data_IF_786701150555
#
_entry.id   IF_786701150555
#
_cell.length_a   1.000
_cell.length_b   1.000
_cell.length_c   1.000
_cell.angle_alpha   90.00
_cell.angle_beta   90.00
_cell.angle_gamma   90.00
#
_symmetry.space_group_name_H-M   'P 1'
#
loop_
_entity.id
_entity.type
_entity.pdbx_description
1 polymer ?
#
# COMPACT_ATOMS: atom_id res chain seq x y z
N UNK A 1 8.35 25.81 4.06
CA UNK A 1 6.51 25.26 3.72
C UNK A 1 6.69 24.36 4.79
N UNK A 2 5.49 24.33 5.34
CA UNK A 2 5.06 23.67 6.63
C UNK A 2 4.61 22.10 6.09
N UNK A 3 4.89 21.01 6.63
CA UNK A 3 4.41 19.68 6.65
C UNK A 3 3.32 19.83 6.43
N UNK A 4 2.11 18.80 5.62
CA UNK A 4 1.18 18.33 5.82
C UNK A 4 0.67 17.57 6.69
N UNK A 5 1.77 16.65 6.98
CA UNK A 5 1.98 15.33 8.56
C UNK A 5 3.22 15.96 8.58
N UNK A 6 3.78 15.36 9.77
CA UNK A 6 5.36 15.82 10.39
C UNK A 6 4.65 14.55 12.27
N UNK A 7 5.39 13.37 11.93
CA UNK A 7 5.75 12.70 12.61
C UNK A 7 7.08 12.54 13.27
N UNK A 8 6.86 12.62 14.84
CA UNK A 8 8.71 12.61 15.37
C UNK A 8 8.50 11.39 16.66
N UNK A 9 9.63 10.60 16.64
CA UNK A 9 10.11 9.79 17.67
C UNK A 9 8.43 9.06 17.58
N UNK A 10 7.87 8.22 17.16
CA UNK A 10 6.15 8.06 17.27
C UNK A 10 6.43 6.42 17.64
N UNK A 11 6.46 6.08 18.69
CA UNK A 11 5.92 4.89 19.40
C UNK A 11 4.54 4.23 19.87
N UNK A 12 4.77 3.32 19.75
CA UNK A 12 3.69 2.51 20.23
C UNK A 12 3.86 0.67 20.71
N UNK A 13 3.79 0.48 21.80
CA UNK A 13 3.69 -0.46 23.05
C UNK A 13 2.21 -0.72 23.48
N UNK A 14 2.50 -2.01 23.26
CA UNK A 14 1.11 -3.04 23.40
C UNK A 14 1.32 -3.83 25.00
N UNK A 15 0.87 -3.78 25.81
CA UNK A 15 0.97 -4.99 26.58
C UNK A 15 0.12 -6.24 26.76
N UNK A 16 0.23 -6.99 26.39
CA UNK A 16 -0.60 -8.35 26.05
C UNK A 16 -0.07 -9.09 27.12
N UNK A 17 -1.25 -10.29 27.70
CA UNK A 17 -1.91 -10.69 28.59
C UNK A 17 -0.83 -12.41 28.17
N UNK A 18 0.18 -12.85 28.68
CA UNK A 18 1.18 -13.95 28.55
C UNK A 18 -0.04 -14.83 29.52
N UNK A 19 -0.74 -15.63 28.15
CA UNK A 19 -1.22 -16.81 28.89
C UNK A 19 -0.82 -18.25 28.53
N UNK A 20 -0.59 -18.88 29.96
CA UNK A 20 0.25 -20.30 29.60
C UNK A 20 -1.20 -21.22 29.29
N UNK A 21 -1.38 -22.42 28.41
CA UNK A 21 -2.30 -23.48 28.22
C UNK A 21 -2.28 -24.31 29.62
N UNK A 22 -3.52 -24.36 30.41
CA UNK A 22 -3.59 -25.27 31.24
C UNK A 22 -4.71 -24.62 32.43
N UNK A 23 -5.64 -24.67 33.06
CA UNK A 23 -6.67 -24.59 34.28
C UNK A 23 -5.87 -24.12 35.26
N UNK A 24 -4.78 -24.82 35.65
CA UNK A 24 -4.29 -24.05 36.86
C UNK A 24 -3.17 -22.78 36.49
N UNK A 25 -2.81 -23.13 35.20
CA UNK A 25 -2.21 -21.24 34.76
C UNK A 25 -3.06 -20.64 34.63
N UNK A 26 -4.29 -20.63 34.33
CA UNK A 26 -5.61 -19.55 33.81
C UNK A 26 -6.03 -19.29 35.26
N UNK A 27 -5.67 -20.19 36.42
CA UNK A 27 -6.29 -19.22 37.83
C UNK A 27 -5.10 -18.41 38.31
N UNK A 28 -3.85 -18.76 37.98
CA UNK A 28 -2.77 -17.91 38.21
C UNK A 28 -2.38 -16.74 37.97
N UNK A 29 -2.83 -17.02 36.77
CA UNK A 29 -2.90 -15.87 35.73
C UNK A 29 -4.13 -14.46 35.98
N UNK A 30 -5.27 -14.75 36.65
CA UNK A 30 -6.10 -14.39 36.85
C UNK A 30 -5.52 -13.21 38.09
N UNK A 31 -4.63 -14.05 39.42
CA UNK A 31 -3.86 -13.50 40.54
C UNK A 31 -2.52 -13.17 40.73
N UNK A 32 -2.12 -12.89 39.52
CA UNK A 32 -0.91 -12.32 39.37
C UNK A 32 -0.76 -12.79 37.35
N UNK A 33 -1.07 -11.43 36.66
CA UNK A 33 -0.90 -11.43 34.98
C UNK A 33 0.29 -11.18 34.96
N UNK A 34 0.71 -11.79 33.78
CA UNK A 34 2.00 -11.90 33.25
C UNK A 34 1.84 -11.14 31.95
N UNK A 35 2.92 -10.05 31.83
CA UNK A 35 2.52 -8.91 30.08
C UNK A 35 3.88 -9.11 29.81
N UNK A 36 3.41 -9.54 28.09
CA UNK A 36 4.85 -9.34 27.68
C UNK A 36 4.23 -7.58 26.69
N UNK A 37 5.58 -7.23 26.73
CA UNK A 37 5.77 -6.09 25.79
C UNK A 37 5.85 -5.83 24.46
N UNK A 38 4.69 -5.89 23.53
CA UNK A 38 5.11 -5.92 21.91
C UNK A 38 5.04 -4.53 21.47
N UNK A 39 6.37 -3.75 21.27
CA UNK A 39 6.55 -2.92 20.36
C UNK A 39 6.23 -2.47 18.87
N UNK A 40 4.54 -2.44 18.68
CA UNK A 40 4.76 -2.02 17.46
C UNK A 40 4.85 -1.33 16.57
N UNK A 41 5.19 0.04 17.00
CA UNK A 41 5.96 1.08 16.08
C UNK A 41 6.91 1.62 17.36
N UNK A 42 7.86 1.75 16.72
CA UNK A 42 9.49 2.35 17.86
C UNK A 42 10.10 2.95 17.05
N UNK A 43 10.01 4.22 17.61
CA UNK A 43 10.80 5.71 17.17
C UNK A 43 10.34 5.93 16.16
N UNK A 44 8.98 5.92 15.06
CA UNK A 44 9.35 6.35 13.77
C UNK A 44 9.28 8.25 13.42
N UNK A 45 9.80 8.46 12.31
CA UNK A 45 10.28 9.71 12.08
C UNK A 45 9.72 10.16 10.77
N UNK A 46 8.81 10.87 10.39
CA UNK A 46 8.78 11.10 8.65
C UNK A 46 7.68 12.51 8.44
N UNK A 47 8.17 13.34 7.27
CA UNK A 47 7.25 13.93 6.85
C UNK A 47 6.70 13.95 5.97
N UNK A 48 5.60 14.22 5.58
CA UNK A 48 4.56 14.19 4.14
C UNK A 48 4.39 15.46 4.43
N UNK A 49 4.49 15.93 2.44
CA UNK A 49 4.12 17.52 1.67
C UNK A 49 2.29 17.48 1.38
N UNK A 50 1.82 18.67 1.29
CA UNK A 50 0.35 18.46 1.18
C UNK A 50 0.26 18.23 -0.42
N UNK A 51 -0.99 17.27 -0.91
CA UNK A 51 -1.01 16.71 -2.06
C UNK A 51 -0.21 15.55 -2.50
N UNK A 52 0.82 14.85 -1.59
CA UNK A 52 2.15 14.02 -1.19
C UNK A 52 0.85 13.11 -1.43
N UNK A 53 1.29 11.84 -2.53
CA UNK A 53 0.53 10.21 -2.52
C UNK A 53 2.13 9.25 -1.89
N UNK A 54 2.12 8.45 -0.52
CA UNK A 54 2.72 7.99 -0.29
C UNK A 54 2.92 6.57 -0.03
N UNK A 55 3.22 5.70 -0.43
CA UNK A 55 3.18 4.53 0.05
C UNK A 55 3.51 3.97 1.31
N UNK A 56 3.23 3.59 2.48
CA UNK A 56 3.55 3.02 3.31
C UNK A 56 3.55 1.15 3.29
N UNK A 57 4.62 0.32 3.30
CA UNK A 57 5.09 -0.88 3.05
C UNK A 57 5.73 -1.18 4.01
N UNK A 58 5.17 -2.47 4.24
CA UNK A 58 5.87 -3.40 4.85
C UNK A 58 5.19 -4.96 5.53
N UNK A 59 6.04 -6.04 5.77
CA UNK A 59 5.14 -7.59 6.05
C UNK A 59 3.85 -7.05 7.06
N UNK A 60 3.19 -8.07 7.71
CA UNK A 60 2.11 -8.75 8.07
C UNK A 60 2.73 -8.13 9.35
N UNK A 61 2.01 -6.88 10.39
CA UNK A 61 2.46 -7.06 11.77
C UNK A 61 3.96 -5.58 11.94
N UNK A 62 4.18 -4.81 10.95
CA UNK A 62 5.14 -4.62 10.73
C UNK A 62 4.77 -2.98 11.71
N UNK A 63 3.15 -2.52 11.93
CA UNK A 63 3.14 -1.80 12.60
C UNK A 63 2.20 -0.61 11.35
N UNK A 64 2.12 -1.00 9.90
CA UNK A 64 1.17 -0.14 9.11
C UNK A 64 -0.02 0.19 9.66
N UNK A 65 -1.12 -0.68 9.85
CA UNK A 65 -2.23 -0.03 10.52
C UNK A 65 -2.35 0.92 11.52
N UNK A 66 -1.38 0.60 12.73
CA UNK A 66 -0.98 1.02 13.75
C UNK A 66 -0.87 2.52 13.73
N UNK A 67 -0.09 2.64 12.88
CA UNK A 67 0.54 3.77 12.65
C UNK A 67 -0.46 4.80 11.94
N UNK A 68 -1.16 3.92 10.89
CA UNK A 68 -2.37 5.09 10.24
C UNK A 68 -3.34 5.35 11.22
N UNK A 69 -4.03 4.50 12.45
CA UNK A 69 -4.49 4.38 13.50
C UNK A 69 -4.09 5.66 14.25
N UNK A 70 -2.87 6.24 14.81
CA UNK A 70 -2.46 6.93 15.63
C UNK A 70 -2.44 8.23 14.55
N UNK A 71 -2.24 8.24 13.43
CA UNK A 71 -1.91 9.30 12.41
C UNK A 71 -4.05 9.62 12.43
N UNK A 72 -4.88 8.80 12.21
CA UNK A 72 -6.47 9.31 11.91
C UNK A 72 -6.80 9.53 13.61
N UNK A 73 -6.31 9.61 14.49
CA UNK A 73 -6.56 9.77 16.04
C UNK A 73 -7.59 8.66 16.66
N UNK A 74 -7.72 7.66 16.03
CA UNK A 74 -8.17 6.40 16.43
C UNK A 74 -7.18 5.66 17.30
N UNK A 75 -6.11 5.89 17.47
CA UNK A 75 -5.00 5.28 18.45
C UNK A 75 -4.13 6.16 19.08
N UNK A 76 -4.12 6.54 20.36
CA UNK A 76 -3.21 7.02 21.48
C UNK A 76 -1.54 6.67 21.15
N UNK A 77 -0.56 6.89 21.20
CA UNK A 77 0.67 6.46 21.02
C UNK A 77 1.12 6.71 22.39
N UNK A 78 2.22 5.33 22.09
CA UNK A 78 3.29 5.61 23.64
C UNK A 78 3.64 6.52 24.14
N UNK A 79 4.68 7.06 22.94
CA UNK A 79 5.70 7.95 22.88
C UNK A 79 5.26 8.69 21.87
N UNK A 80 6.15 9.98 21.43
CA UNK A 80 6.19 10.56 20.19
C UNK A 80 5.57 12.00 19.72
N UNK A 81 5.59 12.64 18.60
CA UNK A 81 4.72 13.72 18.48
C UNK A 81 3.88 13.83 17.49
N UNK A 82 2.90 13.97 16.68
CA UNK A 82 2.13 13.90 15.46
C UNK A 82 1.31 15.38 15.13
N UNK A 83 1.62 16.01 14.41
CA UNK A 83 1.06 16.95 13.64
C UNK A 83 0.48 16.72 12.00
N UNK A 84 -1.01 16.71 12.27
CA UNK A 84 -1.78 16.45 10.57
C UNK A 84 -2.70 17.54 10.76
N UNK A 85 -2.39 18.00 9.58
CA UNK A 85 -3.15 19.28 9.06
C UNK A 85 -3.11 20.28 9.95
N UNK A 86 -2.04 20.62 10.57
CA UNK A 86 -2.08 21.66 11.25
C UNK A 86 -2.74 21.30 13.02
N UNK A 87 -3.10 19.84 13.32
CA UNK A 87 -4.05 19.44 14.75
C UNK A 87 -2.67 18.22 15.06
N UNK A 88 -3.17 17.87 16.33
CA UNK A 88 -2.76 16.50 17.19
C UNK A 88 -3.73 15.23 17.19
N UNK A 89 -3.81 14.47 16.52
CA UNK A 89 -4.55 13.30 16.15
C UNK A 89 -5.64 12.86 16.75
N UNK A 90 -4.80 12.41 18.17
CA UNK A 90 -5.51 11.98 19.24
C UNK A 90 -6.43 13.10 19.90
N UNK A 91 -6.25 14.14 19.97
CA UNK A 91 -7.09 15.09 20.66
C UNK A 91 -8.76 15.26 19.60
N UNK A 92 -8.29 14.51 18.69
CA UNK A 92 -9.72 14.48 17.82
C UNK A 92 -10.83 15.50 18.15
N UNK A 93 -10.33 17.01 17.77
CA UNK A 93 -10.46 18.09 17.55
C UNK A 93 -11.51 17.41 15.99
N UNK A 94 -13.06 18.30 16.30
CA UNK A 94 -14.03 17.99 15.30
C UNK A 94 -13.68 18.98 13.65
N UNK A 95 -12.71 20.25 13.78
CA UNK A 95 -12.16 20.32 13.07
C UNK A 95 -10.93 19.58 12.02
N UNK A 96 -10.32 18.46 12.67
CA UNK A 96 -9.17 18.10 12.31
C UNK A 96 -10.19 16.37 11.60
N UNK A 97 -11.16 16.06 12.19
CA UNK A 97 -12.34 15.21 11.99
C UNK A 97 -12.54 15.50 10.18
N UNK A 98 -13.44 16.41 10.70
CA UNK A 98 -14.09 16.76 9.30
C UNK A 98 -12.60 17.11 8.19
N UNK A 99 -11.53 17.18 8.14
CA UNK A 99 -10.09 17.43 6.87
C UNK A 99 -9.61 15.70 6.93
N UNK A 100 -10.13 15.04 7.64
CA UNK A 100 -9.28 13.72 7.06
C UNK A 100 -10.36 12.58 6.93
N UNK A 101 -10.43 11.41 6.33
CA UNK A 101 -10.93 10.27 5.56
C UNK A 101 -9.94 8.92 6.44
N UNK A 102 -10.35 8.12 7.19
CA UNK A 102 -10.07 6.48 6.96
C UNK A 102 -10.66 5.99 6.21
N UNK A 103 -10.27 4.74 5.31
CA UNK A 103 -10.47 3.72 5.06
C UNK A 103 -9.93 2.21 5.46
N UNK A 104 -10.71 1.39 5.81
CA UNK A 104 -9.59 0.27 6.10
C UNK A 104 -10.84 -1.18 5.36
N UNK A 105 -9.68 -2.08 4.81
CA UNK A 105 -10.21 -2.37 3.76
C UNK A 105 -11.27 -4.13 4.42
N UNK A 106 -10.70 -3.90 5.32
CA UNK A 106 -11.64 -4.95 6.83
C UNK A 106 -13.02 -4.79 7.45
N UNK A 107 -12.97 -3.17 7.71
CA UNK A 107 -14.43 -2.68 8.21
C UNK A 107 -15.07 -1.47 7.18
N UNK A 108 -16.58 -2.35 7.15
CA UNK A 108 -17.69 -1.21 6.42
C UNK A 108 -17.75 0.11 6.99
N UNK A 109 -18.17 0.63 6.31
CA UNK A 109 -18.96 1.61 6.69
C UNK A 109 -20.53 1.80 6.44
N UNK A 110 -20.76 1.40 5.12
CA UNK A 110 -22.14 0.49 5.09
C UNK A 110 -22.69 0.58 5.51
N UNK A 111 -24.15 1.17 6.11
CA UNK A 111 -24.95 1.08 6.60
C UNK A 111 -25.77 -0.55 6.37
N UNK A 112 -25.81 -1.96 6.73
CA UNK A 112 -26.30 -3.29 6.13
C UNK A 112 -27.82 -2.77 5.75
N UNK A 113 -28.96 -2.29 6.74
CA UNK A 113 -30.42 -2.62 5.95
C UNK A 113 -30.65 -0.98 5.20
N UNK A 114 -29.84 -0.12 5.36
CA UNK A 114 -29.90 1.03 4.50
C UNK A 114 -29.65 1.07 2.74
N UNK A 115 -30.23 1.64 1.83
CA UNK A 115 -29.43 2.20 0.82
C UNK A 115 -28.29 2.69 0.92
N UNK A 116 -27.49 2.87 -0.22
CA UNK A 116 -26.37 2.93 -0.35
C UNK A 116 -26.76 4.87 -0.13
N UNK A 117 -27.28 5.15 -1.11
CA UNK A 117 -28.10 6.99 -0.95
C UNK A 117 -28.43 7.39 0.44
N UNK A 118 -29.13 6.67 1.44
CA UNK A 118 -29.05 6.59 2.82
C UNK A 118 -27.87 7.15 3.91
N UNK A 119 -27.42 5.69 3.35
CA UNK A 119 -25.41 5.92 4.16
C UNK A 119 -25.29 7.02 3.80
N UNK A 120 -24.99 7.48 2.46
CA UNK A 120 -24.13 8.74 2.16
C UNK A 120 -24.79 10.24 2.67
N UNK A 121 -26.30 10.33 2.96
CA UNK A 121 -27.16 11.02 3.18
C UNK A 121 -26.55 11.15 4.69
N UNK A 122 -26.74 9.97 5.60
CA UNK A 122 -26.36 10.50 7.14
C UNK A 122 -24.74 10.54 6.98
N UNK A 123 -23.66 10.18 5.77
CA UNK A 123 -21.87 10.92 6.22
C UNK A 123 -22.09 12.33 5.80
N UNK A 124 -23.09 12.72 5.17
CA UNK A 124 -22.82 14.03 4.79
C UNK A 124 -23.24 14.83 6.00
N UNK A 125 -24.79 14.26 6.78
CA UNK A 125 -24.69 15.05 8.10
C UNK A 125 -23.50 15.60 9.37
N UNK A 126 -23.16 14.31 9.05
CA UNK A 126 -22.05 13.82 10.51
C UNK A 126 -20.77 14.93 10.16
N UNK A 127 -20.95 14.90 8.66
CA UNK A 127 -19.50 15.63 8.28
C UNK A 127 -19.62 17.61 8.02
N UNK A 128 -21.21 17.48 8.24
CA UNK A 128 -21.80 19.09 7.73
C UNK A 128 -21.54 19.99 6.41
N UNK A 129 -21.38 18.50 5.53
CA UNK A 129 -21.74 19.31 3.71
C UNK A 129 -22.61 19.40 3.93
N UNK A 130 -22.72 20.74 2.68
CA UNK A 130 -24.29 21.63 2.67
C UNK A 130 -25.01 20.90 1.37
N UNK A 131 -26.24 20.92 1.81
CA UNK A 131 -27.01 20.41 0.45
C UNK A 131 -26.46 20.36 -1.12
N UNK A 132 -26.00 21.65 -1.67
CA UNK A 132 -25.81 22.07 -2.58
C UNK A 132 -24.75 21.12 -3.18
N UNK A 133 -23.11 21.26 -2.32
CA UNK A 133 -21.91 20.91 -2.45
C UNK A 133 -22.09 19.01 -2.43
N UNK A 134 -23.01 18.81 -1.43
CA UNK A 134 -23.18 17.04 -1.67
C UNK A 134 -24.20 16.40 -2.74
N UNK A 135 -24.97 17.47 -3.07
CA UNK A 135 -25.51 17.14 -4.46
C UNK A 135 -24.60 16.66 -5.73
N UNK A 136 -23.73 18.08 -5.58
CA UNK A 136 -23.11 17.91 -6.78
C UNK A 136 -21.50 17.16 -6.65
N UNK A 137 -21.03 17.08 -5.69
CA UNK A 137 -19.53 15.94 -5.31
C UNK A 137 -20.46 14.76 -5.49
N UNK A 138 -21.47 14.54 -4.84
CA UNK A 138 -22.30 13.00 -4.86
C UNK A 138 -21.96 12.55 -6.25
N UNK A 139 -22.95 13.45 -7.09
CA UNK A 139 -23.19 13.79 -8.51
C UNK A 139 -21.62 12.90 -9.38
N UNK A 140 -20.68 13.90 -9.23
CA UNK A 140 -19.43 14.01 -9.72
C UNK A 140 -18.95 12.22 -9.06
N UNK A 141 -18.58 12.07 -8.39
CA UNK A 141 -18.21 10.68 -7.71
C UNK A 141 -18.98 9.40 -8.11
N UNK A 142 -20.33 9.45 -8.54
CA UNK A 142 -21.60 8.13 -8.50
C UNK A 142 -20.98 8.15 -10.02
N UNK A 143 -20.56 9.18 -10.51
CA UNK A 143 -20.43 9.29 -12.36
C UNK A 143 -18.71 9.01 -12.35
N UNK A 144 -17.70 8.84 -11.84
CA UNK A 144 -16.81 8.66 -11.69
C UNK A 144 -16.58 7.53 -11.30
N UNK A 145 -17.00 6.58 -10.36
CA UNK A 145 -17.27 5.42 -9.74
C UNK A 145 -18.12 4.24 -10.73
N UNK A 146 -18.93 5.05 -11.94
CA UNK A 146 -19.99 4.55 -12.35
C UNK A 146 -21.65 3.50 -11.44
N UNK A 147 -21.76 4.12 -10.11
CA UNK A 147 -22.40 3.23 -9.60
C UNK A 147 -23.79 3.96 -9.26
N UNK A 148 -24.27 4.44 -10.09
CA UNK A 148 -25.97 5.04 -9.96
C UNK A 148 -26.78 4.19 -10.24
N UNK A 149 -26.63 2.98 -10.70
CA UNK A 149 -27.32 1.72 -10.12
C UNK A 149 -27.51 1.72 -8.64
N UNK A 150 -26.76 1.65 -8.45
CA UNK A 150 -26.41 1.06 -6.65
C UNK A 150 -27.01 1.92 -5.76
N UNK A 151 -27.32 3.19 -6.30
CA UNK A 151 -27.81 4.46 -5.00
C UNK A 151 -29.01 3.76 -4.24
N UNK A 152 -29.95 3.16 -5.03
CA UNK A 152 -31.33 2.56 -4.77
C UNK A 152 -30.91 1.25 -3.92
N UNK A 153 -29.81 0.66 -3.99
CA UNK A 153 -29.57 -0.60 -3.47
C UNK A 153 -28.94 -0.55 -1.89
N UNK A 154 -29.76 -2.12 -1.37
CA UNK A 154 -29.40 -1.84 0.13
C UNK A 154 -27.94 -2.55 0.47
N UNK A 155 -27.09 -2.12 1.03
CA UNK A 155 -26.11 -2.60 1.61
C UNK A 155 -25.62 -3.95 1.72
N UNK A 156 -26.65 -4.42 1.59
CA UNK A 156 -26.46 -6.18 2.47
C UNK A 156 -26.93 -6.73 0.65
N UNK A 157 -26.87 -5.88 -0.31
CA UNK A 157 -27.73 -6.64 -1.62
C UNK A 157 -25.94 -6.34 -2.50
N UNK A 158 -25.31 -5.71 -2.16
CA UNK A 158 -23.88 -5.15 -3.09
C UNK A 158 -23.09 -6.63 -2.93
N UNK A 159 -22.49 -6.91 -3.92
CA UNK A 159 -21.26 -7.63 -4.32
C UNK A 159 -19.73 -6.87 -3.68
N UNK A 160 -18.99 -7.86 -3.32
CA UNK A 160 -17.92 -6.89 -2.85
C UNK A 160 -17.23 -5.94 -3.07
N UNK A 161 -17.15 -5.91 -4.55
CA UNK A 161 -16.48 -5.04 -5.54
C UNK A 161 -17.33 -3.79 -5.58
N UNK A 162 -19.22 -3.70 -5.68
CA UNK A 162 -19.77 -2.94 -5.94
C UNK A 162 -19.87 -2.25 -4.23
N UNK A 163 -19.39 -3.07 -3.07
CA UNK A 163 -19.35 -2.03 -1.39
C UNK A 163 -18.27 -1.43 -1.71
N UNK A 164 -17.41 -1.98 -1.95
CA UNK A 164 -16.13 -1.18 -1.99
C UNK A 164 -16.29 0.15 -2.49
N UNK A 165 -16.92 0.25 -3.57
CA UNK A 165 -16.59 1.51 -4.60
C UNK A 165 -17.27 2.43 -3.58
N UNK A 166 -18.95 1.95 -3.15
CA UNK A 166 -19.38 2.73 -2.27
C UNK A 166 -18.81 3.41 -1.05
N UNK A 167 -18.07 2.33 -0.86
CA UNK A 167 -17.51 3.01 0.85
C UNK A 167 -16.16 4.05 0.13
N UNK A 168 -15.39 3.78 -0.36
CA UNK A 168 -14.73 4.70 -1.47
C UNK A 168 -15.07 6.35 -1.90
N UNK A 169 -16.02 5.77 -2.32
CA UNK A 169 -17.13 7.52 -2.19
C UNK A 169 -17.10 8.31 -1.00
N UNK A 170 -18.11 7.33 0.05
CA UNK A 170 -17.92 7.95 1.09
C UNK A 170 -17.05 8.15 1.74
N UNK A 171 -15.61 7.63 1.57
CA UNK A 171 -14.44 8.05 2.31
C UNK A 171 -13.80 9.77 1.48
N UNK A 172 -14.47 10.27 0.58
CA UNK A 172 -14.53 11.18 -0.52
C UNK A 172 -15.24 12.58 -0.07
N UNK A 173 -16.87 12.11 0.08
CA UNK A 173 -17.84 12.73 0.46
C UNK A 173 -18.05 14.29 0.92
N UNK A 174 -16.77 14.34 1.92
CA UNK A 174 -17.02 15.53 2.44
C UNK A 174 -15.24 16.25 2.31
N UNK A 175 -14.81 15.66 1.15
CA UNK A 175 -13.33 16.26 0.42
C UNK A 175 -12.37 16.33 1.38
N UNK A 176 -11.88 15.72 1.91
CA UNK A 176 -10.79 15.39 3.12
C UNK A 176 -9.65 15.72 2.45
N UNK A 177 -8.77 16.54 3.57
CA UNK A 177 -7.73 17.46 3.05
C UNK A 177 -6.38 16.12 3.42
N UNK A 178 -6.44 14.72 3.82
CA UNK A 178 -5.69 13.69 4.31
C UNK A 178 -6.62 12.73 4.16
N UNK A 179 -6.20 11.65 3.00
CA UNK A 179 -6.96 10.08 2.94
C UNK A 179 -6.14 9.50 3.31
N UNK A 180 -6.52 8.47 4.74
CA UNK A 180 -5.37 7.27 5.21
C UNK A 180 -6.52 6.19 4.24
N UNK A 181 -5.81 5.26 3.65
CA UNK A 181 -6.02 4.41 2.82
C UNK A 181 -5.43 2.83 3.74
N UNK A 182 -6.30 2.20 4.28
CA UNK A 182 -5.16 0.92 4.50
C UNK A 182 -5.88 -0.08 3.78
N UNK A 183 -5.41 -1.10 3.12
CA UNK A 183 -5.21 -1.98 1.71
C UNK A 183 -6.59 -1.75 1.41
N UNK A 184 -7.01 -0.78 0.45
CA UNK A 184 -8.17 -0.17 -0.66
C UNK A 184 -8.64 -1.10 -1.07
N UNK A 185 -7.95 -2.01 -1.98
CA UNK A 185 -8.11 -3.10 -3.13
C UNK A 185 -8.01 -3.93 -2.70
N UNK A 186 -8.31 -4.31 -1.37
CA UNK A 186 -8.40 -5.89 -1.17
C UNK A 186 -9.66 -6.63 -1.28
N UNK A 187 -9.69 -8.01 -1.79
CA UNK A 187 -10.45 -8.42 -2.55
C UNK A 187 -11.40 -8.34 -3.74
N UNK A 188 -10.90 -6.74 -4.18
CA UNK A 188 -11.39 -6.99 -5.71
C UNK A 188 -10.60 -7.23 -6.55
N UNK A 189 -11.47 -7.62 -7.57
CA UNK A 189 -10.41 -7.92 -9.32
C UNK A 189 -9.89 -7.10 -9.33
N UNK A 190 -9.14 -7.54 -10.77
CA UNK A 190 -7.94 -6.74 -11.19
C UNK A 190 -8.46 -5.93 -12.06
N UNK A 191 -9.84 -5.62 -12.78
CA UNK A 191 -10.02 -4.50 -13.92
C UNK A 191 -10.61 -3.24 -12.53
N UNK A 192 -11.19 -3.69 -11.23
CA UNK A 192 -11.57 -2.56 -10.27
C UNK A 192 -10.25 -2.25 -10.10
N UNK A 193 -9.43 -3.09 -9.39
CA UNK A 193 -8.31 -2.52 -8.84
C UNK A 193 -7.78 -1.43 -9.66
N UNK A 194 -7.25 -1.38 -11.47
CA UNK A 194 -7.14 -0.77 -12.50
C UNK A 194 -7.82 0.70 -12.56
N UNK A 195 -9.09 0.61 -12.24
CA UNK A 195 -10.28 1.86 -12.09
C UNK A 195 -10.12 2.40 -10.79
N UNK A 196 -10.11 2.02 -9.43
CA UNK A 196 -10.09 2.33 -8.25
C UNK A 196 -8.39 2.80 -8.77
N UNK A 197 -7.28 2.63 -8.87
CA UNK A 197 -5.99 3.50 -9.04
C UNK A 197 -6.28 4.60 -10.08
N UNK A 198 -6.63 4.84 -11.09
CA UNK A 198 -7.09 5.96 -11.59
C UNK A 198 -8.30 7.22 -11.46
N UNK A 199 -9.21 6.42 -10.77
CA UNK A 199 -9.78 7.24 -9.45
C UNK A 199 -9.17 8.41 -8.77
N UNK A 200 -8.25 7.84 -7.82
CA UNK A 200 -7.56 7.80 -6.41
C UNK A 200 -6.53 8.76 -7.63
N UNK A 201 -6.05 8.96 -8.47
CA UNK A 201 -4.95 9.72 -9.24
C UNK A 201 -5.61 11.05 -9.67
N UNK A 202 -6.61 10.61 -10.61
CA UNK A 202 -7.75 12.41 -10.63
C UNK A 202 -8.47 13.02 -9.55
N UNK A 203 -8.89 12.18 -8.44
CA UNK A 203 -9.25 12.59 -7.38
C UNK A 203 -7.93 13.47 -7.10
N UNK A 204 -6.66 12.85 -6.23
CA UNK A 204 -5.83 13.41 -5.73
C UNK A 204 -5.17 14.90 -6.78
N UNK A 205 -5.27 14.71 -7.93
CA UNK A 205 -4.60 16.17 -9.09
C UNK A 205 -5.74 16.64 -8.90
N UNK A 206 -6.87 16.38 -8.65
CA UNK A 206 -8.04 17.22 -8.51
C UNK A 206 -8.47 18.78 -7.44
N UNK A 207 -8.16 17.62 -6.42
CA UNK A 207 -8.60 18.13 -4.82
C UNK A 207 -7.00 18.60 -4.20
N UNK A 208 -6.00 18.12 -4.57
CA UNK A 208 -4.72 18.32 -4.10
C UNK A 208 -4.80 17.43 -2.73
N UNK A 209 -5.34 16.12 -1.91
CA UNK A 209 -5.64 15.77 -1.29
C UNK A 209 -4.54 14.91 -0.97
N UNK A 210 -3.69 14.81 0.36
CA UNK A 210 -2.97 13.60 0.76
C UNK A 210 -2.73 12.50 1.21
N UNK A 211 -2.58 11.58 0.24
CA UNK A 211 -2.94 10.21 0.81
C UNK A 211 -1.73 9.32 1.09
N UNK A 212 -2.18 8.63 2.25
CA UNK A 212 -0.83 7.30 3.01
C UNK A 212 -1.69 6.39 2.57
N UNK A 213 -1.18 5.45 1.81
CA UNK A 213 -1.75 4.32 1.45
C UNK A 213 -0.59 2.90 1.96
N UNK A 214 -1.36 2.12 2.39
CA UNK A 214 -1.06 0.51 2.80
C UNK A 214 -0.89 -0.59 1.75
N UNK A 215 -0.80 -1.01 0.82
CA UNK A 215 -0.86 -2.41 -0.25
C UNK A 215 -0.12 -3.38 0.20
N UNK A 216 -0.69 -4.69 -0.30
CA UNK A 216 0.10 -5.81 -0.31
C UNK A 216 -0.31 -6.02 -2.00
N UNK A 217 -0.39 -5.27 -2.39
CA UNK A 217 -0.60 -5.18 -4.05
C UNK A 217 0.24 -4.37 -4.69
N UNK A 218 2.02 -4.46 -4.73
CA UNK A 218 2.89 -3.37 -5.49
C UNK A 218 2.48 -2.64 -6.56
N UNK A 219 1.68 -3.34 -7.36
CA UNK A 219 1.14 -2.39 -8.36
C UNK A 219 0.34 -1.05 -8.37
N UNK A 220 0.00 -0.79 -6.92
CA UNK A 220 -0.90 -0.20 -6.00
C UNK A 220 -0.42 1.14 -6.06
N UNK A 221 1.19 0.39 -5.04
CA UNK A 221 2.47 1.60 -5.04
C UNK A 221 2.76 2.47 -6.15
N UNK A 222 3.52 1.31 -7.16
CA UNK A 222 3.99 1.77 -8.21
C UNK A 222 2.97 2.73 -9.01
N UNK A 223 1.89 2.52 -9.20
CA UNK A 223 0.82 3.17 -9.91
C UNK A 223 0.58 4.71 -9.30
N UNK A 224 0.30 4.83 -7.79
CA UNK A 224 0.19 5.75 -7.08
C UNK A 224 1.20 6.85 -6.77
N UNK A 225 1.98 6.30 -6.40
CA UNK A 225 2.99 6.50 -4.84
C UNK A 225 4.71 6.89 -5.68
N UNK A 226 5.02 8.12 -5.79
CA UNK A 226 6.55 8.36 -6.38
C UNK A 226 7.55 7.93 -5.29
N UNK A 227 7.04 8.39 -3.37
CA UNK A 227 7.75 8.26 -2.60
C UNK A 227 7.14 7.03 -1.89
N UNK A 228 8.12 6.32 -1.35
CA UNK A 228 7.49 4.98 0.08
C UNK A 228 8.24 5.12 1.12
N UNK A 229 7.56 4.58 2.34
CA UNK A 229 7.77 4.37 3.66
C UNK A 229 7.99 2.78 3.57
N UNK A 230 9.49 2.43 4.06
CA UNK A 230 9.28 0.73 4.27
C UNK A 230 9.51 0.60 6.21
N UNK A 231 8.46 -0.19 6.54
CA UNK A 231 8.55 -0.01 7.93
C UNK A 231 8.39 -1.29 8.08
N UNK A 232 9.95 -1.74 8.99
CA UNK A 232 9.80 -3.36 9.33
C UNK A 232 10.16 -3.45 11.00
N UNK A 233 9.13 -4.49 11.20
CA UNK A 233 9.01 -5.04 12.77
C UNK A 233 9.15 -3.64 14.31
N UNK A 234 8.18 -2.44 13.22
CA UNK A 234 7.82 -1.16 13.87
C UNK A 234 8.56 -0.23 13.46
N UNK A 235 10.18 -0.22 12.75
CA UNK A 235 11.00 0.56 13.20
C UNK A 235 10.81 1.11 11.40
N UNK A 236 11.37 2.46 10.55
CA UNK A 236 11.14 2.56 9.66
C UNK A 236 12.58 1.46 9.12
N UNK A 237 12.55 1.79 7.61
CA UNK A 237 14.14 1.22 7.47
C UNK A 237 14.04 2.13 6.14
N UNK A 238 13.25 2.84 5.38
CA UNK A 238 13.47 3.51 4.42
C UNK A 238 12.55 4.48 4.10
N UNK A 239 12.86 5.93 3.52
CA UNK A 239 11.87 7.25 3.51
C UNK A 239 12.71 8.24 2.04
N UNK A 240 11.62 7.35 1.08
CA UNK A 240 12.25 8.31 -0.48
C UNK A 240 11.67 7.76 -1.67
N UNK A 241 12.26 8.11 -2.93
CA UNK A 241 11.43 7.86 -4.30
C UNK A 241 11.74 6.08 -4.14
N UNK A 242 10.73 5.84 -4.50
CA UNK A 242 10.29 4.38 -5.32
C UNK A 242 11.61 4.05 -6.68
N UNK A 243 11.93 4.61 -7.37
CA UNK A 243 12.93 4.97 -8.21
C UNK A 243 13.94 4.75 -7.68
N UNK A 244 14.37 5.48 -6.57
CA UNK A 244 16.14 5.25 -6.44
C UNK A 244 16.15 3.90 -5.13
N UNK A 245 15.66 3.48 -4.44
CA UNK A 245 14.83 2.17 -3.84
C UNK A 245 15.73 1.12 -5.05
N UNK A 246 14.96 1.23 -6.03
CA UNK A 246 14.78 -0.19 -7.09
C UNK A 246 16.51 0.29 -7.75
N UNK A 247 16.81 1.69 -7.95
CA UNK A 247 18.12 1.50 -8.48
C UNK A 247 19.22 1.38 -7.65
N UNK A 248 19.19 1.14 -6.52
CA UNK A 248 20.26 0.97 -5.46
C UNK A 248 20.36 -0.62 -4.92
N UNK A 249 19.38 -1.36 -5.15
CA UNK A 249 19.27 -2.79 -4.51
C UNK A 249 19.24 -3.75 -5.76
N UNK A 250 19.21 -3.26 -6.90
CA UNK A 250 19.25 -3.94 -8.10
C UNK A 250 19.96 -3.41 -9.48
N UNK A 251 20.98 -3.26 -9.11
CA UNK A 251 22.40 -3.47 -10.57
C UNK A 251 22.12 -4.22 -11.85
N UNK A 252 21.16 -4.83 -11.83
CA UNK A 252 20.60 -5.71 -13.09
C UNK A 252 19.31 -5.42 -13.47
N UNK A 253 19.11 -6.17 -14.55
CA UNK A 253 17.99 -5.94 -15.40
C UNK A 253 17.57 -7.92 -15.51
N UNK A 254 16.27 -8.27 -15.62
CA UNK A 254 15.78 -9.38 -16.31
C UNK A 254 15.33 -9.70 -17.60
N UNK A 255 16.15 -10.58 -18.19
CA UNK A 255 16.06 -10.81 -19.47
C UNK A 255 15.03 -11.98 -19.65
N UNK A 256 13.98 -11.83 -20.49
CA UNK A 256 12.89 -13.06 -20.86
C UNK A 256 13.63 -13.74 -22.38
N UNK A 257 13.49 -14.05 -22.62
CA UNK A 257 13.56 -15.17 -23.85
C UNK A 257 12.98 -16.55 -24.08
N UNK A 258 11.97 -16.59 -24.86
CA UNK A 258 11.62 -18.27 -25.77
C UNK A 258 12.63 -18.47 -26.93
N UNK A 259 12.64 -19.53 -26.71
CA UNK A 259 13.72 -20.50 -28.01
C UNK A 259 12.29 -20.97 -28.74
N UNK A 260 13.13 -21.05 -29.85
CA UNK A 260 11.97 -22.40 -30.93
C UNK A 260 12.08 -23.37 -30.41
N UNK A 261 13.19 -23.84 -30.28
CA UNK A 261 13.85 -25.43 -29.57
C UNK A 261 14.25 -25.19 -28.08
N UNK A 262 13.93 -26.00 -27.37
CA UNK A 262 14.79 -26.03 -25.92
C UNK A 262 16.19 -26.43 -25.89
N UNK A 263 17.06 -25.30 -25.29
CA UNK A 263 18.45 -25.60 -25.48
C UNK A 263 19.20 -25.84 -24.10
N UNK A 264 19.72 -27.00 -23.62
CA UNK A 264 20.32 -27.42 -22.96
C UNK A 264 21.49 -26.69 -22.30
N UNK A 265 22.14 -26.21 -23.51
CA UNK A 265 23.29 -24.96 -23.17
C UNK A 265 23.37 -24.15 -22.88
N UNK A 266 21.97 -23.29 -22.52
CA UNK A 266 21.89 -22.41 -21.80
C UNK A 266 21.68 -22.55 -20.39
N UNK A 267 22.07 -23.48 -20.25
CA UNK A 267 22.38 -23.92 -18.17
C UNK A 267 23.66 -22.94 -17.68
N UNK A 268 23.68 -22.22 -16.91
CA UNK A 268 24.58 -21.52 -15.85
C UNK A 268 26.13 -21.47 -16.41
N UNK A 269 26.63 -22.73 -16.45
CA UNK A 269 28.15 -22.34 -17.16
C UNK A 269 28.26 -22.27 -18.35
N UNK A 270 27.44 -22.33 -19.49
CA UNK A 270 27.76 -22.36 -20.42
C UNK A 270 27.21 -20.36 -21.00
N UNK A 271 26.55 -19.97 -19.99
CA UNK A 271 26.73 -18.41 -20.96
C UNK A 271 27.72 -18.01 -19.88
N UNK A 272 28.40 -18.19 -19.07
CA UNK A 272 29.78 -17.78 -19.30
C UNK A 272 30.88 -18.09 -20.33
N UNK A 273 30.90 -19.40 -20.23
CA UNK A 273 32.04 -19.91 -21.14
C UNK A 273 31.86 -19.40 -22.71
N UNK A 274 30.08 -19.00 -22.71
CA UNK A 274 29.98 -18.35 -24.15
C UNK A 274 30.28 -16.93 -24.57
N UNK A 275 30.42 -16.14 -23.19
CA UNK A 275 31.17 -14.48 -22.92
C UNK A 275 29.93 -14.27 -23.02
N UNK A 276 28.85 -14.48 -22.79
CA UNK A 276 27.68 -13.73 -22.53
C UNK A 276 27.44 -13.23 -20.97
N UNK A 277 27.64 -11.99 -20.28
CA UNK A 277 27.44 -11.68 -19.00
C UNK A 277 25.81 -11.94 -18.59
N UNK A 278 25.12 -12.83 -18.32
CA UNK A 278 24.08 -12.92 -18.08
C UNK A 278 24.04 -14.76 -17.01
N UNK A 279 23.18 -14.76 -15.89
CA UNK A 279 22.93 -15.70 -15.12
C UNK A 279 22.27 -16.21 -15.47
N UNK A 280 21.65 -17.36 -15.43
CA UNK A 280 20.46 -18.12 -15.65
C UNK A 280 19.03 -18.10 -14.19
N UNK A 281 18.24 -17.68 -14.07
CA UNK A 281 17.28 -17.75 -13.13
C UNK A 281 16.86 -18.65 -12.68
N UNK A 282 15.88 -18.62 -13.89
CA UNK A 282 14.75 -19.92 -14.31
C UNK A 282 14.62 -20.23 -15.52
N UNK A 283 14.86 -21.32 -15.97
CA UNK A 283 14.25 -22.45 -16.73
C UNK A 283 12.84 -23.01 -17.46
N UNK A 284 12.29 -23.02 -18.25
CA UNK A 284 10.86 -23.93 -18.10
C UNK A 284 10.76 -24.33 -19.48
N UNK A 285 11.53 -24.91 -19.77
CA UNK A 285 11.56 -25.93 -21.36
C UNK A 285 12.10 -25.04 -22.29
N UNK A 286 11.78 -24.21 -23.24
CA UNK A 286 12.14 -23.24 -23.93
C UNK A 286 12.13 -21.99 -23.32
N UNK A 287 11.40 -21.39 -22.24
CA UNK A 287 11.74 -20.14 -21.73
C UNK A 287 12.47 -19.84 -20.56
N UNK A 288 13.06 -19.17 -20.76
CA UNK A 288 14.16 -18.65 -20.69
C UNK A 288 14.14 -17.17 -19.46
N UNK A 289 14.75 -17.59 -18.16
CA UNK A 289 15.03 -16.01 -17.19
C UNK A 289 16.03 -15.51 -16.78
N UNK A 290 16.81 -14.58 -17.48
CA UNK A 290 17.93 -14.53 -17.13
C UNK A 290 18.42 -13.09 -16.54
N UNK A 291 19.61 -13.20 -15.49
CA UNK A 291 19.81 -11.92 -14.81
C UNK A 291 21.11 -11.99 -15.69
N UNK A 292 21.28 -10.23 -15.79
CA UNK A 292 22.53 -9.52 -16.12
C UNK A 292 22.30 -7.91 -15.74
N UNK A 293 23.50 -7.33 -15.33
CA UNK A 293 24.27 -6.11 -14.84
C UNK A 293 23.56 -5.42 -16.04
N UNK A 294 23.00 -4.20 -15.07
CA UNK A 294 22.53 -3.34 -15.96
C UNK A 294 23.34 -2.40 -16.86
N UNK A 295 24.42 -2.39 -17.01
CA UNK A 295 25.60 -1.81 -17.86
C UNK A 295 25.96 -2.62 -18.93
N UNK A 296 25.99 -3.90 -19.22
CA UNK A 296 25.86 -4.99 -19.89
C UNK A 296 24.70 -5.65 -20.58
N UNK A 297 23.25 -5.05 -19.92
CA UNK A 297 22.01 -5.25 -20.63
C UNK A 297 21.90 -5.48 -22.29
N UNK A 298 22.52 -4.15 -22.86
CA UNK A 298 22.03 -4.20 -24.28
C UNK A 298 23.34 -4.97 -25.09
N UNK A 299 24.59 -5.69 -24.16
CA UNK A 299 25.78 -6.38 -24.98
C UNK A 299 25.23 -7.67 -24.95
N UNK A 300 24.51 -8.30 -23.81
CA UNK A 300 24.35 -9.71 -23.60
C UNK A 300 22.69 -9.47 -24.33
N UNK A 301 21.78 -8.99 -24.38
CA UNK A 301 20.70 -9.24 -25.39
C UNK A 301 21.34 -9.13 -26.75
N UNK A 302 21.80 -8.25 -27.60
CA UNK A 302 22.49 -8.58 -29.10
C UNK A 302 23.67 -9.58 -28.94
N UNK A 303 23.94 -10.40 -28.25
CA UNK A 303 25.13 -11.13 -28.04
C UNK A 303 23.64 -12.89 -27.90
N UNK A 304 22.76 -13.05 -27.33
CA UNK A 304 21.40 -13.86 -26.98
C UNK A 304 20.92 -13.80 -28.43
N UNK A 305 20.27 -12.31 -28.99
CA UNK A 305 19.60 -12.42 -30.44
C UNK A 305 20.27 -12.64 -31.41
N UNK A 306 21.73 -12.86 -31.61
CA UNK A 306 22.64 -13.09 -32.90
C UNK A 306 23.00 -14.74 -32.53
N UNK A 307 22.56 -15.14 -31.56
CA UNK A 307 23.18 -17.03 -31.19
C UNK A 307 21.99 -17.55 -31.30
N UNK A 308 21.09 -17.06 -30.96
CA UNK A 308 19.56 -18.22 -30.74
C UNK A 308 18.44 -17.72 -31.84
N UNK A 309 17.86 -18.52 -32.01
CA UNK A 309 16.97 -18.62 -32.26
C UNK A 309 15.19 -18.03 -31.87
N UNK A 310 14.98 -16.90 -31.61
CA UNK A 310 14.02 -16.42 -30.59
C UNK A 310 12.71 -16.01 -31.18
N UNK A 311 12.11 -16.46 -30.57
CA UNK A 311 10.81 -16.65 -30.72
C UNK A 311 9.40 -15.22 -29.76
N UNK A 312 10.37 -15.03 -28.80
CA UNK A 312 9.85 -13.67 -27.79
C UNK A 312 11.16 -13.63 -27.20
N UNK A 313 11.28 -12.00 -26.99
CA UNK A 313 12.39 -11.62 -26.40
C UNK A 313 11.79 -10.37 -25.64
N UNK A 314 12.11 -9.90 -24.26
CA UNK A 314 11.78 -8.90 -23.51
C UNK A 314 12.93 -8.61 -22.21
N UNK A 315 13.06 -7.55 -21.91
CA UNK A 315 14.18 -7.08 -21.37
C UNK A 315 13.21 -5.77 -20.18
N UNK A 316 13.57 -5.97 -19.04
CA UNK A 316 13.19 -5.81 -17.94
C UNK A 316 13.48 -5.33 -16.52
N UNK A 317 13.10 -4.22 -15.72
CA UNK A 317 13.53 -3.82 -14.51
C UNK A 317 13.25 -5.43 -13.62
N UNK A 318 14.05 -6.08 -12.69
CA UNK A 318 13.47 -6.63 -11.76
C UNK A 318 11.85 -6.12 -10.71
N UNK A 319 10.77 -7.46 -10.88
CA UNK A 319 9.66 -6.74 -9.89
C UNK A 319 9.78 -5.64 -8.44
N UNK A 320 9.49 -4.63 -8.32
CA UNK A 320 9.82 -4.20 -6.75
C UNK A 320 9.42 -4.85 -6.08
N UNK A 321 8.57 -5.91 -5.91
CA UNK A 321 8.45 -7.19 -4.64
C UNK A 321 9.38 -7.70 -4.62
N UNK A 322 10.31 -8.17 -5.96
CA UNK A 322 11.47 -8.64 -5.42
C UNK A 322 12.78 -8.17 -4.45
N UNK A 323 12.53 -6.72 -4.63
CA UNK A 323 13.40 -5.75 -4.56
C UNK A 323 13.33 -5.75 -2.67
N UNK A 324 11.88 -5.18 -2.40
CA UNK A 324 11.18 -4.68 -1.04
C UNK A 324 11.23 -6.58 -0.37
N UNK A 325 11.12 -7.92 -1.09
CA UNK A 325 11.66 -8.72 -0.09
C UNK A 325 12.88 -9.20 0.35
N UNK A 326 13.68 -8.64 -0.83
CA UNK A 326 15.57 -8.93 -0.61
C UNK A 326 15.99 -7.94 0.64
N UNK A 327 14.72 -6.84 0.60
CA UNK A 327 15.45 -5.75 2.14
C UNK A 327 14.73 -6.20 3.35
N UNK A 328 13.95 -7.06 2.99
CA UNK A 328 13.19 -7.57 4.45
C UNK A 328 14.26 -9.45 5.00
N UNK A 329 14.26 -9.86 4.31
CA UNK A 329 15.25 -10.80 4.26
C UNK A 329 16.67 -10.57 4.39
N UNK A 330 17.17 -9.61 4.06
CA UNK A 330 18.73 -8.93 4.45
C UNK A 330 18.58 -8.64 5.69
N UNK A 331 17.86 -7.52 6.09
CA UNK A 331 17.28 -6.86 7.04
C UNK A 331 18.33 -5.24 6.74
N UNK A 332 18.53 -5.03 5.14
CA UNK A 332 19.34 -3.59 5.10
C UNK A 332 18.50 -2.52 5.51
N UNK A 333 19.18 -1.87 6.15
CA UNK A 333 18.82 -0.58 6.11
C UNK A 333 19.22 0.58 5.07
N UNK A 334 18.44 0.88 4.21
CA UNK A 334 19.02 1.31 2.81
C UNK A 334 19.49 2.90 3.07
#
# INVERSE_FOLDING_TARGET
MAYHIQVQHLSKTYRVPVRKAGLRSAVRSLIRPQFSEVKAVDDVSFTIERGEMVGFIGPNGAGKTTTLKMLSGLLYPTSGEVTAAGFTPWQRNSQYLKKISMLMGNRSQLQWNNTVYDTMYIFKEIYGVSAEDFKKHLGELTEMFDVGDLMNKRARNLSLGERSKCEFIISLLHKPEILYLDEPTLGMDVTMQLRLRQYMKEYNQKYGTTVILTSHYMSDITSLCSRVLLINSGNLIYDGKLSSLTDKLTPFRVIRLTLEEENPRLCGESLQTGGIPAELIENNGNEYTLRVNKEEAVKASAMLMSRYALIDFGIADPPVESVIDKIYAEGITV
#
